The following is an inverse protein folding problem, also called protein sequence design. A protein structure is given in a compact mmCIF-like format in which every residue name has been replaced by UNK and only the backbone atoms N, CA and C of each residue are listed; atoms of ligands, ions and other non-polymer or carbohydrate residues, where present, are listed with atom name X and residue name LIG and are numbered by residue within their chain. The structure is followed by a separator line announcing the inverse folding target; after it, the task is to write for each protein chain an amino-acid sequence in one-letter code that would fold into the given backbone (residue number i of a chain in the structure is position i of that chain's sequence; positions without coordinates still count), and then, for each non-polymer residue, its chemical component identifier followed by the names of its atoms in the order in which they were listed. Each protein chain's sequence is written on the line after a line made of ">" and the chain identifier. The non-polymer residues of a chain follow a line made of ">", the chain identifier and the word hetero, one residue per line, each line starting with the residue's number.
data_IF_926980719155
#
_entry.id   IF_926980719155
#
_cell.length_a   1.000
_cell.length_b   1.000
_cell.length_c   1.000
_cell.angle_alpha   90.00
_cell.angle_beta   90.00
_cell.angle_gamma   90.00
#
_symmetry.space_group_name_H-M   'P 1'
#
loop_
_entity.id
_entity.type
_entity.pdbx_description
1 polymer ?
#
# COMPACT_ATOMS: atom_id res chain seq x y z
N UNK A 1 -69.88 39.83 -18.30
CA UNK A 1 -68.94 38.89 -17.31
C UNK A 1 -67.04 39.09 -18.36
N UNK A 2 -66.93 40.23 -17.53
CA UNK A 2 -65.32 40.26 -18.44
C UNK A 2 -64.24 39.22 -17.74
N UNK A 3 -63.75 38.29 -18.98
CA UNK A 3 -62.91 37.36 -18.12
C UNK A 3 -61.37 38.43 -18.28
N UNK A 4 -60.98 38.33 -16.99
CA UNK A 4 -59.48 38.84 -16.99
C UNK A 4 -58.35 37.77 -17.57
N UNK A 5 -57.48 38.20 -18.43
CA UNK A 5 -56.54 37.68 -19.00
C UNK A 5 -55.27 37.43 -18.14
N UNK A 6 -54.94 36.69 -17.57
CA UNK A 6 -53.58 36.18 -16.63
C UNK A 6 -52.68 36.22 -17.84
N UNK A 7 -51.71 37.19 -17.31
CA UNK A 7 -50.65 37.31 -18.16
C UNK A 7 -49.95 36.61 -17.23
N UNK A 8 -49.39 35.89 -17.91
CA UNK A 8 -47.75 34.92 -17.55
C UNK A 8 -46.85 35.37 -17.62
N UNK A 9 -46.10 35.33 -16.25
CA UNK A 9 -44.96 36.43 -16.28
C UNK A 9 -44.02 35.44 -16.73
N UNK A 10 -42.98 35.68 -18.22
CA UNK A 10 -42.08 35.45 -18.22
C UNK A 10 -40.70 35.97 -17.76
N UNK A 11 -39.66 35.19 -17.63
CA UNK A 11 -38.26 35.45 -16.99
C UNK A 11 -37.58 36.90 -17.80
N UNK A 12 -36.91 37.38 -16.78
CA UNK A 12 -36.08 38.77 -17.31
C UNK A 12 -34.64 37.64 -17.78
N UNK A 13 -33.85 38.63 -18.98
CA UNK A 13 -32.72 38.10 -19.23
C UNK A 13 -31.48 38.52 -18.39
N UNK A 14 -31.67 39.31 -17.55
CA UNK A 14 -30.83 39.93 -16.52
C UNK A 14 -31.15 38.50 -15.18
N UNK A 15 -32.14 38.30 -14.71
CA UNK A 15 -32.34 36.92 -13.97
C UNK A 15 -32.03 35.74 -14.76
N UNK A 16 -31.77 35.39 -15.65
CA UNK A 16 -31.30 34.21 -16.36
C UNK A 16 -29.78 34.69 -16.29
N UNK A 17 -29.42 35.55 -16.66
CA UNK A 17 -27.85 35.83 -16.40
C UNK A 17 -27.20 35.76 -15.13
N UNK A 18 -27.98 36.08 -13.75
CA UNK A 18 -27.62 35.53 -12.46
C UNK A 18 -27.86 34.42 -12.22
N UNK A 19 -28.70 33.49 -12.71
CA UNK A 19 -29.10 32.18 -12.31
C UNK A 19 -27.87 31.52 -12.93
N UNK A 20 -27.21 31.68 -14.26
CA UNK A 20 -26.09 30.91 -14.87
C UNK A 20 -25.11 31.72 -14.41
N UNK A 21 -24.83 32.82 -13.69
CA UNK A 21 -23.62 33.55 -12.81
C UNK A 21 -23.25 32.41 -11.44
N UNK A 22 -24.68 31.99 -10.61
CA UNK A 22 -24.71 31.47 -9.86
C UNK A 22 -24.68 29.87 -9.53
N UNK A 23 -24.88 29.45 -10.95
CA UNK A 23 -24.93 28.22 -11.45
C UNK A 23 -23.42 27.66 -11.66
N UNK A 24 -22.66 28.70 -12.32
CA UNK A 24 -20.93 28.28 -12.23
C UNK A 24 -20.55 28.24 -11.04
N UNK A 25 -21.02 29.21 -10.35
CA UNK A 25 -20.02 29.29 -8.71
C UNK A 25 -20.00 27.99 -8.31
N UNK A 26 -21.77 27.22 -8.06
CA UNK A 26 -22.10 26.39 -7.42
C UNK A 26 -21.35 24.89 -7.92
N UNK A 27 -21.29 24.93 -9.49
CA UNK A 27 -20.19 23.81 -10.26
C UNK A 27 -19.03 23.43 -9.73
N UNK A 28 -18.58 25.13 -9.47
CA UNK A 28 -17.09 25.00 -9.62
C UNK A 28 -17.00 24.70 -7.91
N UNK A 29 -17.91 24.63 -7.17
CA UNK A 29 -17.75 24.58 -5.46
C UNK A 29 -17.85 22.87 -5.50
N UNK A 30 -18.64 22.55 -6.33
CA UNK A 30 -18.91 21.12 -6.50
C UNK A 30 -17.33 19.95 -6.86
N UNK A 31 -16.84 20.69 -8.01
CA UNK A 31 -15.79 20.13 -8.96
C UNK A 31 -14.92 20.02 -7.33
N UNK A 32 -14.97 21.10 -6.47
CA UNK A 32 -13.63 21.08 -5.67
C UNK A 32 -13.66 19.68 -4.84
N UNK A 33 -15.03 19.87 -4.17
CA UNK A 33 -15.36 18.43 -3.36
C UNK A 33 -14.66 17.75 -4.25
N UNK A 34 -15.15 17.52 -5.38
CA UNK A 34 -15.25 16.02 -5.80
C UNK A 34 -13.99 15.92 -5.87
N UNK A 35 -12.47 16.36 -6.55
CA UNK A 35 -11.13 16.31 -6.33
C UNK A 35 -10.87 16.08 -5.14
N UNK A 36 -11.44 16.82 -3.73
CA UNK A 36 -11.28 16.36 -2.74
C UNK A 36 -11.24 15.07 -1.95
N UNK A 37 -12.12 14.21 -2.94
CA UNK A 37 -13.04 13.35 -2.23
C UNK A 37 -11.62 12.00 -2.70
N UNK A 38 -11.64 12.56 -4.56
CA UNK A 38 -10.85 11.41 -4.86
C UNK A 38 -9.19 11.16 -4.67
N UNK A 39 -8.87 12.46 -3.92
CA UNK A 39 -7.56 12.56 -3.66
C UNK A 39 -7.62 11.79 -2.19
N UNK A 40 -8.74 12.02 -1.47
CA UNK A 40 -8.76 11.37 0.13
C UNK A 40 -8.69 9.92 -0.52
N UNK A 41 -8.97 9.37 -1.22
CA UNK A 41 -9.14 7.98 -1.98
C UNK A 41 -7.84 7.34 -2.07
N UNK A 42 -7.17 8.04 -3.05
CA UNK A 42 -6.11 7.78 -3.42
C UNK A 42 -5.13 7.82 -2.27
N UNK A 43 -5.54 8.77 -1.07
CA UNK A 43 -4.63 8.42 -0.10
C UNK A 43 -4.77 7.24 0.91
N UNK A 44 -6.08 7.23 1.06
CA UNK A 44 -6.44 5.92 1.77
C UNK A 44 -5.89 4.61 0.83
N UNK A 45 -6.41 4.28 0.07
CA UNK A 45 -5.74 2.87 -1.13
C UNK A 45 -4.27 3.06 -0.67
N UNK A 46 -3.22 4.19 -0.95
CA UNK A 46 -2.07 3.91 -1.11
C UNK A 46 -1.50 3.52 0.62
N UNK A 47 -2.13 4.11 1.62
CA UNK A 47 -1.96 3.48 3.12
C UNK A 47 -2.64 2.00 2.97
N UNK A 48 -3.36 1.80 2.61
CA UNK A 48 -4.21 0.47 2.66
C UNK A 48 -3.53 -0.36 2.81
N UNK A 49 -2.66 -0.27 0.86
CA UNK A 49 -2.01 -1.24 -0.20
C UNK A 49 -0.34 -1.73 0.95
N UNK A 50 0.27 -0.29 1.31
CA UNK A 50 1.51 -1.05 2.21
C UNK A 50 1.55 -1.20 3.64
N UNK A 51 0.23 -1.05 4.18
CA UNK A 51 0.25 -1.62 5.77
C UNK A 51 0.02 -3.16 5.25
N UNK A 52 -1.12 -3.20 4.32
CA UNK A 52 -2.13 -4.72 4.25
C UNK A 52 -0.82 -5.73 3.65
N UNK A 53 0.27 -5.05 2.70
CA UNK A 53 1.11 -5.94 2.33
C UNK A 53 2.32 -6.36 3.49
N UNK A 54 2.65 -4.77 3.75
CA UNK A 54 3.55 -5.29 5.33
C UNK A 54 3.73 -6.06 6.02
N UNK A 55 2.10 -5.95 6.62
CA UNK A 55 1.53 -6.91 7.84
C UNK A 55 1.71 -8.39 6.82
N UNK A 56 1.11 -7.99 6.08
CA UNK A 56 1.24 -9.82 5.22
C UNK A 56 2.70 -10.44 5.09
N UNK A 57 3.55 -9.95 4.66
CA UNK A 57 5.06 -10.13 4.43
C UNK A 57 6.09 -10.29 5.88
N UNK A 58 5.37 -9.60 6.82
CA UNK A 58 5.87 -10.08 8.38
C UNK A 58 5.57 -11.03 8.75
N UNK A 59 3.86 -10.95 9.02
CA UNK A 59 3.70 -11.94 9.78
C UNK A 59 3.71 -13.59 8.94
N UNK A 60 4.11 -13.26 7.60
CA UNK A 60 4.67 -14.42 6.85
C UNK A 60 6.10 -15.12 6.87
N UNK A 61 6.74 -13.93 6.91
CA UNK A 61 8.00 -14.42 7.24
C UNK A 61 8.58 -14.57 8.87
N UNK A 62 7.55 -13.75 9.59
CA UNK A 62 8.12 -14.14 11.28
C UNK A 62 6.87 -16.12 11.53
N UNK A 63 6.02 -16.25 10.80
CA UNK A 63 5.81 -17.60 11.03
C UNK A 63 6.76 -18.75 10.74
N UNK A 64 7.16 -18.50 9.23
CA UNK A 64 8.61 -19.65 8.57
C UNK A 64 9.57 -19.59 9.11
N UNK A 65 9.96 -18.63 9.63
CA UNK A 65 11.44 -18.18 10.16
C UNK A 65 11.45 -19.39 12.00
N UNK A 66 10.26 -18.83 12.32
CA UNK A 66 9.81 -19.56 13.89
C UNK A 66 9.69 -20.73 13.49
N UNK A 67 9.55 -21.46 12.55
CA UNK A 67 9.05 -22.92 12.42
C UNK A 67 10.25 -23.66 11.76
N UNK A 68 11.22 -22.45 11.47
CA UNK A 68 12.51 -22.88 10.61
C UNK A 68 13.58 -23.89 11.40
N UNK A 69 13.63 -25.21 11.13
CA UNK A 69 14.96 -26.04 11.66
C UNK A 69 16.22 -25.79 11.10
N UNK A 70 16.71 -25.19 10.08
CA UNK A 70 17.46 -24.37 9.41
C UNK A 70 17.09 -23.01 9.21
N UNK A 71 17.92 -22.15 9.23
CA UNK A 71 18.17 -20.42 8.58
C UNK A 71 19.33 -20.23 8.01
N UNK A 72 19.27 -20.15 6.66
CA UNK A 72 20.80 -19.89 6.19
C UNK A 72 20.72 -18.71 5.38
N UNK A 73 21.04 -17.40 5.24
CA UNK A 73 21.08 -16.20 4.17
C UNK A 73 22.22 -16.49 3.21
N UNK A 74 22.33 -16.60 1.95
CA UNK A 74 23.40 -16.32 0.96
C UNK A 74 23.78 -15.08 0.55
N UNK A 75 22.29 -14.33 0.87
CA UNK A 75 22.66 -12.62 0.47
C UNK A 75 21.95 -12.08 1.41
N UNK A 76 22.19 -10.66 1.12
CA UNK A 76 20.80 -10.01 2.10
C UNK A 76 19.92 -10.09 1.62
N UNK A 77 19.41 -10.09 0.31
CA UNK A 77 18.06 -10.73 -0.42
C UNK A 77 18.19 -11.75 -0.26
N UNK A 78 18.92 -12.98 -0.38
CA UNK A 78 18.35 -13.84 -0.28
C UNK A 78 18.17 -14.86 1.13
N UNK A 79 17.18 -15.21 1.47
CA UNK A 79 17.09 -15.91 2.73
C UNK A 79 16.50 -17.65 2.38
N UNK A 80 17.05 -18.65 3.13
CA UNK A 80 16.73 -19.56 3.01
C UNK A 80 15.98 -20.79 4.01
N UNK A 81 15.12 -21.27 4.37
CA UNK A 81 14.64 -21.67 5.44
C UNK A 81 14.30 -23.53 5.04
N UNK A 82 14.55 -23.87 6.29
CA UNK A 82 14.14 -25.56 6.03
C UNK A 82 13.32 -25.71 7.43
N UNK A 83 12.46 -26.13 6.70
CA UNK A 83 10.94 -26.56 8.05
C UNK A 83 10.59 -28.13 8.00
N UNK A 84 10.48 -28.71 7.08
CA UNK A 84 10.67 -30.08 6.70
C UNK A 84 10.67 -30.69 5.22
N UNK A 85 12.05 -30.79 4.82
CA UNK A 85 12.00 -31.28 3.55
C UNK A 85 12.70 -29.81 2.82
N UNK A 86 12.67 -30.02 1.27
CA UNK A 86 13.37 -29.01 0.98
C UNK A 86 13.18 -27.73 1.43
N UNK A 87 13.77 -27.07 1.19
CA UNK A 87 14.57 -25.67 1.85
C UNK A 87 13.40 -24.34 0.85
N UNK A 88 12.62 -23.75 1.72
CA UNK A 88 11.89 -22.65 0.85
C UNK A 88 12.57 -21.21 1.43
N UNK A 89 12.81 -20.92 -0.41
CA UNK A 89 13.44 -19.73 -0.88
C UNK A 89 13.05 -18.64 -0.62
N UNK A 90 13.32 -17.21 0.19
CA UNK A 90 12.48 -15.92 0.02
C UNK A 90 13.60 -15.25 -0.98
N UNK A 91 13.52 -14.74 -1.77
CA UNK A 91 14.43 -14.20 -2.70
C UNK A 91 13.63 -12.56 -3.31
N UNK A 92 14.30 -11.44 -3.33
CA UNK A 92 13.91 -10.03 -3.84
C UNK A 92 14.25 -10.59 -5.70
N UNK A 93 13.32 -10.45 -6.34
CA UNK A 93 13.17 -10.22 -7.65
C UNK A 93 12.58 -8.80 -8.00
N UNK A 94 13.82 -7.79 -8.77
CA UNK A 94 13.04 -6.47 -9.11
C UNK A 94 12.82 -5.94 -7.82
N UNK A 95 11.45 -5.89 -7.68
CA UNK A 95 10.86 -5.11 -6.68
C UNK A 95 9.97 -5.95 -6.06
N UNK A 96 9.81 -7.55 -6.75
CA UNK A 96 9.27 -8.13 -5.60
C UNK A 96 9.52 -9.08 -4.86
N UNK A 97 9.07 -9.32 -3.94
CA UNK A 97 9.76 -10.46 -2.85
C UNK A 97 8.82 -11.78 -3.12
N UNK A 98 9.16 -13.00 -3.42
CA UNK A 98 8.67 -14.07 -4.16
C UNK A 98 9.23 -15.29 -2.96
N UNK A 99 8.82 -16.32 -2.56
CA UNK A 99 8.46 -17.31 -1.80
C UNK A 99 8.77 -18.39 -3.39
N UNK A 100 9.88 -18.87 -3.54
CA UNK A 100 10.06 -19.88 -4.54
C UNK A 100 8.89 -19.55 -6.19
N UNK A 101 9.68 -18.50 -5.78
CA UNK A 101 9.17 -17.89 -7.47
C UNK A 101 7.56 -17.33 -7.19
N UNK A 102 7.24 -17.16 -6.33
CA UNK A 102 5.32 -16.69 -6.36
C UNK A 102 6.08 -15.67 -5.57
N UNK A 103 5.23 -14.51 -6.30
CA UNK A 103 5.01 -13.29 -5.71
C UNK A 103 4.57 -13.17 -4.05
N UNK A 104 4.78 -12.36 -2.92
CA UNK A 104 4.03 -11.96 -1.77
C UNK A 104 3.80 -10.30 -1.64
N UNK A 105 4.66 -9.77 -2.30
CA UNK A 105 3.40 -8.19 -1.87
C UNK A 105 2.71 -8.20 -3.17
N UNK A 106 1.77 -7.26 -3.47
CA UNK A 106 0.73 -6.52 -4.32
C UNK A 106 0.90 -6.34 -5.62
N UNK A 107 0.35 -5.83 -6.75
CA UNK A 107 0.73 -5.23 -7.77
C UNK A 107 0.60 -3.71 -7.62
N UNK A 108 0.13 -2.88 -6.35
CA UNK A 108 0.32 -1.67 -5.58
C UNK A 108 1.11 -1.45 -5.01
N UNK A 109 2.17 -1.95 -4.82
CA UNK A 109 3.57 -1.79 -4.27
C UNK A 109 4.83 -2.57 -4.55
N UNK A 110 5.91 -1.76 -4.01
CA UNK A 110 7.21 -2.34 -4.16
C UNK A 110 8.09 -2.42 -3.24
N UNK A 111 8.79 -3.55 -3.42
CA UNK A 111 9.94 -3.55 -2.37
C UNK A 111 10.83 -3.17 -2.20
N UNK A 112 11.96 -2.52 -1.92
CA UNK A 112 13.09 -1.70 -2.04
C UNK A 112 14.02 -2.22 -0.53
N UNK A 113 15.10 -2.13 -0.53
CA UNK A 113 15.97 -1.96 0.50
C UNK A 113 15.86 -3.31 1.37
N UNK A 114 15.64 -4.45 1.27
CA UNK A 114 15.41 -5.69 1.91
C UNK A 114 16.79 -6.24 1.98
N UNK A 115 17.29 -6.33 3.59
CA UNK A 115 18.30 -6.77 3.81
C UNK A 115 17.97 -8.28 4.97
N UNK A 116 18.01 -9.25 5.21
CA UNK A 116 18.57 -10.22 5.95
C UNK A 116 19.33 -10.46 6.51
N UNK A 117 19.56 -10.34 7.87
CA UNK A 117 20.66 -10.69 8.31
C UNK A 117 20.68 -11.32 9.45
N UNK A 118 21.51 -12.64 9.75
CA UNK A 118 21.41 -13.73 10.53
C UNK A 118 22.68 -12.82 11.71
N UNK A 119 21.50 -12.86 12.74
CA UNK A 119 21.99 -12.50 14.45
C UNK A 119 22.41 -13.93 14.80
N UNK A 120 24.08 -13.89 15.60
CA UNK A 120 23.80 -15.17 16.37
C UNK A 120 24.74 -16.29 15.72
N UNK A 121 25.62 -16.67 17.33
CA UNK A 121 26.78 -17.65 17.08
C UNK A 121 26.36 -19.01 16.06
N UNK A 122 27.80 -19.35 15.00
CA UNK A 122 27.36 -20.78 14.33
C UNK A 122 27.71 -22.03 15.44
N UNK A 123 26.91 -21.96 16.94
CA UNK A 123 27.29 -22.93 17.83
C UNK A 123 25.97 -23.89 17.89
N UNK A 124 26.77 -25.42 16.91
CA UNK A 124 25.33 -26.17 17.26
C UNK A 124 24.55 -26.28 18.10
N UNK A 125 23.48 -25.90 18.11
CA UNK A 125 21.90 -25.94 19.10
C UNK A 125 21.14 -24.57 19.42
N UNK A 126 22.13 -23.57 19.12
CA UNK A 126 22.06 -22.28 18.94
C UNK A 126 20.45 -21.66 18.26
N UNK A 127 19.61 -21.03 18.81
CA UNK A 127 18.50 -20.78 18.53
C UNK A 127 19.21 -19.41 17.37
N UNK A 128 18.69 -19.81 15.67
CA UNK A 128 18.93 -19.21 14.95
C UNK A 128 17.83 -17.77 14.99
N UNK A 129 18.84 -16.50 15.30
CA UNK A 129 17.73 -15.02 15.01
C UNK A 129 18.03 -14.30 13.47
N UNK A 130 17.32 -14.17 12.90
CA UNK A 130 17.05 -13.30 11.57
C UNK A 130 16.85 -11.73 11.69
N UNK A 131 17.39 -10.85 11.76
CA UNK A 131 16.80 -9.44 11.54
C UNK A 131 16.24 -9.45 9.89
N UNK A 132 15.17 -8.82 9.67
CA UNK A 132 14.87 -8.52 8.46
C UNK A 132 14.35 -6.67 8.50
N UNK A 133 15.30 -6.36 7.47
CA UNK A 133 14.58 -5.10 6.72
C UNK A 133 14.41 -4.90 5.63
N UNK A 134 12.86 -3.75 5.31
CA UNK A 134 12.45 -3.83 4.22
C UNK A 134 12.00 -2.39 4.00
N UNK A 135 11.56 -1.97 2.88
CA UNK A 135 10.90 -0.35 2.48
C UNK A 135 9.76 -1.15 1.70
N UNK A 136 8.82 -0.93 1.92
CA UNK A 136 7.53 -0.70 1.03
C UNK A 136 7.07 0.33 0.13
N UNK A 137 7.06 0.86 -1.07
CA UNK A 137 6.47 1.94 -1.37
C UNK A 137 5.15 1.83 -2.37
N UNK A 138 3.91 2.55 -2.40
CA UNK A 138 3.15 2.50 -3.01
C UNK A 138 3.22 2.94 -4.20
N UNK A 139 2.82 2.16 -5.49
CA UNK A 139 2.88 2.42 -6.49
C UNK A 139 1.57 3.61 -6.97
N UNK A 140 0.24 3.76 -5.97
CA UNK A 140 0.14 5.02 -6.08
C UNK A 140 0.27 5.98 -5.60
N UNK A 141 0.36 7.20 -7.08
CA UNK A 141 1.00 8.32 -6.53
C UNK A 141 -0.27 9.72 -6.36
N UNK A 142 -0.15 10.24 -4.97
CA UNK A 142 -1.22 11.31 -4.39
C UNK A 142 -0.24 12.66 -4.35
N UNK A 143 -1.10 13.81 -3.78
CA UNK A 143 -0.42 14.85 -4.26
C UNK A 143 0.77 15.04 -3.21
N UNK A 144 0.52 13.89 -2.42
CA UNK A 144 1.49 14.14 -1.04
C UNK A 144 3.18 13.73 -1.53
N UNK A 145 2.86 12.79 -2.57
CA UNK A 145 3.58 11.75 -3.24
C UNK A 145 3.40 10.18 -2.97
N UNK A 146 4.49 9.04 -2.96
CA UNK A 146 4.06 7.90 -2.62
C UNK A 146 4.01 8.01 -1.20
N UNK A 147 3.44 6.55 -0.82
CA UNK A 147 3.57 6.46 0.00
C UNK A 147 4.43 5.44 0.46
N UNK A 148 5.69 5.61 1.52
CA UNK A 148 6.49 5.12 2.03
C UNK A 148 6.51 4.45 3.34
N UNK A 149 6.63 3.15 3.66
CA UNK A 149 7.44 2.49 4.77
C UNK A 149 8.65 1.79 5.11
N UNK A 150 8.61 2.15 5.94
CA UNK A 150 9.91 0.90 6.46
C UNK A 150 9.39 0.21 7.42
N UNK A 151 10.15 -1.48 7.39
CA UNK A 151 9.44 -2.11 8.21
C UNK A 151 10.90 -2.64 8.69
N UNK A 152 11.11 -3.26 10.01
CA UNK A 152 12.23 -3.95 10.74
C UNK A 152 12.04 -4.69 11.46
N UNK A 153 12.48 -5.93 11.86
CA UNK A 153 11.96 -6.77 12.78
C UNK A 153 13.30 -8.06 13.19
N UNK A 154 13.18 -8.32 14.16
CA UNK A 154 14.36 -8.99 14.59
C UNK A 154 13.70 -10.76 14.86
N UNK A 155 13.28 -11.37 14.51
CA UNK A 155 12.78 -13.48 14.42
C UNK A 155 13.71 -14.44 14.93
N UNK A 156 13.46 -15.27 15.85
CA UNK A 156 14.52 -16.63 16.23
C UNK A 156 13.45 -17.72 16.07
N UNK A 157 14.39 -18.45 15.77
CA UNK A 157 13.75 -19.89 15.56
C UNK A 157 13.10 -20.41 17.04
N UNK A 158 12.02 -20.42 17.02
CA UNK A 158 11.41 -21.25 18.80
C UNK A 158 12.19 -22.68 19.20
#
# INVERSE_FOLDING_TARGET
>A
MKKIKKLSSGFTLVELLLYMAIMVVFLGVLTNIFVSILDSKAESEATSYVEQDGRFILSRLTYDIGRASLVSVSSPTNLSLTISGPADIYTLSGNDLTLDGIKLNGSETKISNLTFQKLGNAAAGSKQTVQIKFMLTSVTQRNSGQEVRNYQTTVGTR
#
